data_IF_639812244872
#
_entry.id   IF_639812244872
#
_cell.length_a   1.000
_cell.length_b   1.000
_cell.length_c   1.000
_cell.angle_alpha   90.00
_cell.angle_beta   90.00
_cell.angle_gamma   90.00
#
_symmetry.space_group_name_H-M   'P 1'
#
loop_
_entity.id
_entity.type
_entity.pdbx_description
1 polymer ?
#
# COMPACT_ATOMS: atom_id res chain seq x y z
N UNK A 1 16.42 14.47 57.00
CA UNK A 1 16.49 15.76 56.49
C UNK A 1 17.33 15.79 54.85
N UNK A 2 16.39 16.23 54.04
CA UNK A 2 15.03 17.41 53.86
C UNK A 2 14.45 16.83 52.86
N UNK A 3 13.22 17.26 52.89
CA UNK A 3 12.13 17.32 52.17
C UNK A 3 12.25 17.95 50.70
N UNK A 4 11.58 17.77 49.77
CA UNK A 4 9.98 18.37 49.38
C UNK A 4 9.43 17.76 48.38
N UNK A 5 8.30 17.54 48.48
CA UNK A 5 6.96 17.33 47.47
C UNK A 5 7.17 17.51 45.91
N UNK A 6 6.67 16.56 45.27
CA UNK A 6 5.75 16.77 44.03
C UNK A 6 4.45 15.81 44.33
N UNK A 7 3.37 16.52 44.31
CA UNK A 7 2.16 15.73 43.66
C UNK A 7 2.13 16.05 42.02
N UNK A 8 1.83 14.45 41.34
CA UNK A 8 1.23 14.79 40.37
C UNK A 8 0.28 13.26 39.67
N UNK A 9 -0.66 13.53 40.15
CA UNK A 9 -1.41 12.21 39.06
C UNK A 9 -1.76 12.63 38.25
N UNK A 10 -0.74 12.31 37.27
CA UNK A 10 -1.54 12.39 35.56
C UNK A 10 -1.27 10.44 35.49
N UNK A 11 -1.85 9.19 35.38
CA UNK A 11 -1.64 8.35 34.69
C UNK A 11 -1.42 8.58 33.24
N UNK A 12 -0.03 8.51 32.90
CA UNK A 12 0.29 8.57 31.39
C UNK A 12 -0.49 7.19 31.04
N UNK A 13 -1.28 7.32 30.19
CA UNK A 13 -1.81 6.65 29.51
C UNK A 13 -1.06 6.01 28.34
N UNK A 14 -0.74 4.84 27.63
CA UNK A 14 -1.02 4.41 26.90
C UNK A 14 -0.46 5.32 25.81
N UNK A 15 0.51 5.84 25.03
CA UNK A 15 0.33 5.67 23.72
C UNK A 15 0.03 4.55 22.85
N UNK A 16 -0.94 4.46 22.29
CA UNK A 16 -1.07 3.58 20.95
C UNK A 16 -0.38 4.31 20.10
N UNK A 17 0.94 3.27 19.66
CA UNK A 17 1.06 3.40 18.64
C UNK A 17 0.15 2.38 17.38
N UNK A 18 -0.59 2.86 16.98
CA UNK A 18 -1.61 3.08 15.51
C UNK A 18 -0.62 3.32 14.56
N UNK A 19 -0.54 2.64 13.57
CA UNK A 19 -0.16 3.38 12.40
C UNK A 19 -0.90 4.17 12.19
N UNK A 20 -0.43 5.17 11.75
CA UNK A 20 -1.14 6.61 11.23
C UNK A 20 -1.86 6.10 9.98
N UNK A 21 -3.39 6.16 9.35
CA UNK A 21 -3.73 5.69 8.23
C UNK A 21 -3.75 6.60 7.22
N UNK A 22 -3.48 6.34 6.33
CA UNK A 22 -3.49 7.28 5.26
C UNK A 22 -3.93 8.66 4.83
N UNK A 23 -5.23 8.67 5.58
CA UNK A 23 -5.95 9.89 5.63
C UNK A 23 -5.54 10.78 6.60
N UNK A 24 -4.07 10.44 7.23
CA UNK A 24 -3.05 11.14 8.02
C UNK A 24 -1.91 11.27 7.74
N UNK A 25 -1.75 10.69 6.47
CA UNK A 25 0.07 10.82 5.90
C UNK A 25 -0.56 12.24 4.96
N UNK A 26 0.47 12.65 5.12
CA UNK A 26 1.03 14.27 4.05
C UNK A 26 2.36 14.19 2.97
N UNK A 27 1.98 14.71 2.18
CA UNK A 27 2.98 15.06 1.41
C UNK A 27 4.63 16.09 2.02
N UNK A 28 5.73 15.96 1.95
CA UNK A 28 6.49 16.53 2.84
C UNK A 28 6.51 18.28 2.96
N UNK A 29 5.15 18.53 2.06
CA UNK A 29 4.75 20.56 2.82
C UNK A 29 3.23 20.13 3.16
N UNK A 30 3.51 18.84 3.80
CA UNK A 30 1.75 19.08 5.05
C UNK A 30 0.81 18.70 4.49
N UNK A 31 0.67 18.69 2.94
CA UNK A 31 -0.62 18.26 2.05
C UNK A 31 -1.03 17.00 2.27
N UNK A 32 -2.62 16.24 2.99
CA UNK A 32 -2.46 15.27 2.88
C UNK A 32 -2.67 14.18 1.54
N UNK A 33 -1.98 13.08 1.60
CA UNK A 33 -2.14 12.05 0.23
C UNK A 33 -3.20 11.92 0.14
N UNK A 34 -4.57 11.66 1.26
CA UNK A 34 -5.75 11.35 0.78
C UNK A 34 -6.80 12.15 1.45
N UNK A 35 -7.93 12.18 0.88
CA UNK A 35 -8.97 13.87 1.63
C UNK A 35 -9.88 12.27 1.75
N UNK A 36 -10.85 11.95 2.76
CA UNK A 36 -11.99 11.45 2.96
C UNK A 36 -13.07 12.18 2.02
N UNK A 37 -14.14 11.39 1.71
CA UNK A 37 -14.93 11.37 1.04
C UNK A 37 -14.78 12.36 -0.51
N UNK A 38 -13.51 12.22 -1.29
CA UNK A 38 -13.19 12.39 -2.12
C UNK A 38 -13.00 11.58 -2.72
N UNK A 39 -13.23 11.69 -4.71
CA UNK A 39 -12.15 11.11 -5.09
C UNK A 39 -10.83 11.14 -5.52
N UNK A 40 -10.07 10.28 -4.95
CA UNK A 40 -8.75 10.12 -4.67
C UNK A 40 -7.57 9.92 -5.97
N UNK A 41 -7.22 11.07 -6.70
CA UNK A 41 -6.49 10.91 -8.09
C UNK A 41 -5.22 10.96 -7.72
N UNK A 42 -4.48 9.98 -8.09
CA UNK A 42 -2.98 9.63 -7.85
C UNK A 42 -2.42 9.58 -9.02
N UNK A 43 -1.29 10.13 -9.58
CA UNK A 43 -0.19 10.22 -11.04
C UNK A 43 0.70 9.79 -10.76
N UNK A 44 1.78 9.19 -11.08
CA UNK A 44 2.93 8.61 -10.88
C UNK A 44 3.22 8.73 -12.30
N UNK A 45 4.08 9.57 -13.02
CA UNK A 45 4.66 9.97 -14.18
C UNK A 45 6.24 11.04 -14.11
N UNK A 46 6.84 11.18 -14.96
CA UNK A 46 8.22 11.80 -14.61
C UNK A 46 8.18 13.37 -14.50
N UNK A 47 9.16 14.33 -14.25
CA UNK A 47 9.00 15.06 -14.05
C UNK A 47 8.53 16.59 -15.15
N UNK A 48 9.06 16.06 -16.53
CA UNK A 48 8.35 16.98 -17.55
C UNK A 48 6.92 17.19 -17.62
N UNK A 49 6.39 16.04 -17.32
CA UNK A 49 5.39 15.75 -18.05
C UNK A 49 4.37 15.74 -16.51
N UNK A 50 4.80 15.87 -15.39
CA UNK A 50 3.77 16.40 -14.05
C UNK A 50 3.49 17.52 -14.22
N UNK A 51 4.23 18.65 -14.83
CA UNK A 51 3.90 19.61 -14.69
C UNK A 51 3.41 20.23 -15.75
N UNK A 52 3.53 20.08 -16.59
CA UNK A 52 2.01 19.93 -17.85
C UNK A 52 0.86 19.15 -17.75
N UNK A 53 0.76 18.06 -17.10
CA UNK A 53 -0.62 17.23 -16.48
C UNK A 53 -1.11 18.30 -15.39
N UNK A 54 -0.24 18.69 -14.45
CA UNK A 54 -0.84 19.11 -13.31
C UNK A 54 -1.39 20.61 -14.25
N UNK A 55 -0.93 21.48 -15.20
CA UNK A 55 -1.95 22.71 -15.79
C UNK A 55 -3.49 21.71 -15.74
N UNK A 56 -3.42 20.98 -16.63
CA UNK A 56 -4.58 20.65 -17.62
C UNK A 56 -5.74 20.00 -16.41
N UNK A 57 -5.07 19.23 -15.23
CA UNK A 57 -6.18 18.51 -14.30
C UNK A 57 -6.33 19.56 -13.31
N UNK A 58 -5.62 20.10 -13.07
CA UNK A 58 -5.98 21.96 -12.51
C UNK A 58 -7.47 21.96 -12.83
N UNK A 59 -7.41 22.69 -14.40
CA UNK A 59 -8.64 23.30 -14.87
C UNK A 59 -9.60 22.48 -14.31
N UNK A 60 -9.46 20.73 -14.93
CA UNK A 60 -10.58 20.01 -15.20
C UNK A 60 -11.28 19.74 -13.20
N UNK A 61 -10.02 19.62 -12.90
CA UNK A 61 -10.61 19.26 -11.07
C UNK A 61 -11.68 20.42 -10.25
N UNK A 62 -11.14 21.94 -11.24
CA UNK A 62 -11.87 22.78 -10.29
C UNK A 62 -13.32 22.44 -10.93
N UNK A 63 -13.38 22.58 -12.22
CA UNK A 63 -14.76 22.61 -13.16
C UNK A 63 -15.28 21.53 -12.57
N UNK A 64 -14.99 20.27 -12.27
CA UNK A 64 -15.55 18.85 -11.60
C UNK A 64 -16.43 19.42 -10.30
N UNK A 65 -15.03 19.90 -9.29
CA UNK A 65 -15.70 20.43 -8.34
C UNK A 65 -16.34 21.19 -7.42
N UNK A 66 -16.86 21.94 -8.35
CA UNK A 66 -17.67 23.66 -8.62
C UNK A 66 -18.93 22.70 -9.09
N UNK A 67 -19.50 21.59 -9.82
CA UNK A 67 -20.92 20.94 -9.79
C UNK A 67 -21.09 19.66 -9.27
N UNK A 68 -20.14 19.12 -8.34
CA UNK A 68 -20.70 17.84 -7.84
C UNK A 68 -19.98 17.58 -6.19
N UNK A 69 -21.34 17.05 -5.98
CA UNK A 69 -21.04 16.57 -4.31
C UNK A 69 -19.81 15.98 -3.32
N UNK A 70 -19.38 15.26 -4.70
CA UNK A 70 -18.06 14.34 -4.45
C UNK A 70 -16.84 14.52 -5.20
N UNK A 71 -16.17 15.35 -3.96
CA UNK A 71 -14.75 16.41 -5.19
C UNK A 71 -13.82 15.38 -5.63
N UNK A 72 -13.41 15.67 -6.59
CA UNK A 72 -11.91 15.37 -6.95
C UNK A 72 -10.48 15.79 -6.16
N UNK A 73 -10.06 15.20 -5.50
CA UNK A 73 -8.54 15.63 -4.55
C UNK A 73 -7.45 14.60 -5.38
N UNK A 74 -6.25 15.54 -5.63
CA UNK A 74 -5.09 15.27 -5.99
C UNK A 74 -4.01 16.18 -4.93
N UNK A 75 -3.06 15.43 -3.84
CA UNK A 75 -1.93 16.06 -3.51
C UNK A 75 -0.92 16.96 -4.53
N UNK A 76 -1.01 16.17 -5.68
CA UNK A 76 -0.14 17.38 -6.76
C UNK A 76 -0.74 18.56 -7.08
N UNK A 77 -2.00 18.54 -7.29
CA UNK A 77 -2.92 19.75 -7.18
C UNK A 77 -2.61 20.86 -5.99
N UNK A 78 -2.68 20.25 -5.10
CA UNK A 78 -2.16 20.95 -3.85
C UNK A 78 -1.09 21.39 -2.97
N UNK A 79 0.02 20.61 -3.76
CA UNK A 79 1.41 20.75 -3.04
C UNK A 79 2.28 21.54 -4.11
N UNK A 80 2.90 22.50 -3.69
CA UNK A 80 3.53 23.30 -4.32
C UNK A 80 3.77 24.56 -3.18
N UNK A 81 4.02 24.32 -2.27
CA UNK A 81 5.64 25.56 -2.18
C UNK A 81 5.94 25.34 -0.22
N UNK A 82 6.99 25.43 -0.81
CA UNK A 82 8.41 24.49 -0.03
C UNK A 82 8.12 25.36 2.14
N UNK A 83 7.67 24.55 2.50
CA UNK A 83 8.21 24.89 3.73
C UNK A 83 9.65 23.79 4.73
N UNK A 84 10.21 23.86 4.61
CA UNK A 84 11.33 23.64 5.95
C UNK A 84 10.53 23.24 7.00
N UNK A 85 10.89 22.36 8.06
CA UNK A 85 10.48 21.63 9.22
C UNK A 85 10.99 20.03 9.49
N UNK A 86 11.93 20.15 10.31
CA UNK A 86 12.56 19.32 11.02
C UNK A 86 11.23 18.76 11.49
N UNK A 87 11.06 17.11 11.47
CA UNK A 87 10.28 16.13 12.27
C UNK A 87 11.26 15.26 12.58
N UNK A 88 10.99 14.85 13.93
CA UNK A 88 11.98 13.82 14.69
C UNK A 88 10.92 12.38 14.27
N UNK A 89 11.09 11.95 12.92
CA UNK A 89 10.75 10.62 12.81
C UNK A 89 11.25 9.50 13.39
N UNK A 90 10.76 8.96 14.49
CA UNK A 90 11.27 7.67 14.30
C UNK A 90 11.75 6.52 13.90
N UNK A 91 13.55 6.74 14.17
CA UNK A 91 14.43 5.70 13.56
C UNK A 91 14.36 5.02 13.88
N UNK A 92 14.29 3.91 13.01
CA UNK A 92 14.26 2.52 13.07
C UNK A 92 16.02 2.27 12.59
N UNK A 93 16.82 1.62 14.09
CA UNK A 93 18.23 1.44 13.88
C UNK A 93 18.17 0.13 13.86
N UNK A 94 18.92 -0.11 12.21
CA UNK A 94 19.19 -1.22 11.54
C UNK A 94 20.43 -1.58 12.44
N UNK A 95 19.53 -2.82 13.25
CA UNK A 95 20.61 -3.60 14.19
C UNK A 95 21.28 -4.72 13.25
N UNK A 96 23.07 -4.85 13.47
CA UNK A 96 23.26 -5.81 12.06
C UNK A 96 23.12 -7.53 12.95
N UNK A 97 22.42 -8.21 12.71
CA UNK A 97 22.27 -9.48 12.75
C UNK A 97 23.47 -10.51 12.57
N UNK A 98 24.50 -10.84 13.74
CA UNK A 98 25.94 -11.40 13.61
C UNK A 98 25.70 -12.67 12.40
N UNK A 99 24.21 -13.43 12.42
CA UNK A 99 23.85 -14.76 12.09
C UNK A 99 22.79 -15.03 11.99
N UNK A 100 22.08 -14.47 10.48
CA UNK A 100 20.59 -14.64 9.80
C UNK A 100 20.58 -15.90 9.66
N UNK A 101 19.50 -16.98 9.62
CA UNK A 101 19.40 -17.97 8.72
C UNK A 101 17.45 -18.00 8.02
N UNK A 102 17.51 -18.52 6.91
CA UNK A 102 15.87 -18.39 6.10
C UNK A 102 16.17 -19.71 5.19
N UNK A 103 15.11 -20.38 5.39
CA UNK A 103 15.50 -21.49 4.61
C UNK A 103 13.64 -21.74 4.61
N UNK A 104 12.79 -22.23 3.50
CA UNK A 104 12.04 -22.28 3.00
C UNK A 104 11.57 -23.40 1.98
N UNK A 105 10.05 -23.58 1.30
CA UNK A 105 10.19 -24.29 0.01
C UNK A 105 9.07 -23.04 -0.57
N UNK A 106 9.09 -22.91 -1.77
CA UNK A 106 8.79 -21.72 -2.80
C UNK A 106 8.12 -22.56 -3.46
N UNK A 107 6.71 -22.42 -3.88
CA UNK A 107 6.42 -23.24 -5.49
C UNK A 107 5.56 -21.95 -6.04
N UNK A 108 5.77 -22.11 -7.41
CA UNK A 108 5.11 -21.63 -8.45
C UNK A 108 3.96 -22.26 -9.21
N UNK A 109 3.50 -22.26 -9.84
CA UNK A 109 2.49 -22.60 -10.76
C UNK A 109 1.67 -21.71 -11.31
N UNK A 110 1.53 -22.18 -12.66
CA UNK A 110 0.89 -21.04 -13.32
C UNK A 110 0.05 -22.16 -14.75
N UNK A 111 -1.22 -22.43 -14.97
CA UNK A 111 -1.90 -22.81 -16.17
C UNK A 111 -2.97 -22.32 -16.60
N UNK A 112 -2.93 -22.65 -17.94
CA UNK A 112 -3.73 -21.52 -18.85
C UNK A 112 -4.86 -22.25 -19.23
N UNK A 113 -5.92 -21.94 -18.81
CA UNK A 113 -7.81 -22.33 -18.96
C UNK A 113 -8.24 -22.44 -20.70
N UNK A 114 -9.16 -22.92 -21.01
CA UNK A 114 -10.16 -22.20 -21.94
C UNK A 114 -10.93 -20.99 -22.00
N UNK A 115 -10.91 -20.17 -22.86
CA UNK A 115 -11.70 -19.25 -23.30
C UNK A 115 -10.70 -17.65 -22.68
N UNK A 116 -9.44 -17.48 -22.83
CA UNK A 116 -8.36 -16.94 -22.31
C UNK A 116 -8.06 -16.41 -21.20
N UNK A 117 -8.64 -17.61 -20.12
CA UNK A 117 -8.56 -17.35 -18.63
C UNK A 117 -7.30 -18.01 -18.27
N UNK A 118 -6.47 -17.93 -17.20
CA UNK A 118 -5.27 -18.37 -16.84
C UNK A 118 -4.96 -18.12 -15.21
N UNK A 119 -4.90 -19.08 -14.40
CA UNK A 119 -4.61 -19.36 -12.74
C UNK A 119 -3.10 -19.68 -12.40
N UNK A 120 -2.48 -18.54 -11.77
CA UNK A 120 -1.91 -18.61 -11.48
C UNK A 120 -1.56 -18.40 -9.90
N UNK A 121 -0.56 -19.31 -9.00
CA UNK A 121 -0.50 -19.13 -7.79
C UNK A 121 1.24 -19.34 -7.65
N UNK A 122 1.53 -18.17 -6.46
CA UNK A 122 2.76 -18.07 -6.23
C UNK A 122 2.72 -18.29 -4.53
N UNK A 123 3.23 -19.43 -3.33
CA UNK A 123 3.41 -20.32 -2.47
C UNK A 123 4.57 -20.03 -1.74
N UNK A 124 5.20 -19.27 -0.88
CA UNK A 124 5.85 -19.58 0.33
C UNK A 124 6.15 -19.88 1.63
N UNK A 125 6.43 -20.89 2.03
CA UNK A 125 6.53 -21.60 3.41
C UNK A 125 8.16 -21.04 3.74
N UNK A 126 8.34 -20.05 5.24
CA UNK A 126 9.41 -19.65 5.65
C UNK A 126 9.35 -19.91 6.38
N UNK A 127 10.66 -20.71 7.63
CA UNK A 127 11.64 -20.88 8.53
C UNK A 127 12.22 -19.78 8.47
N UNK A 128 12.35 -18.56 9.80
CA UNK A 128 13.43 -18.24 9.64
C UNK A 128 14.46 -17.50 11.01
N UNK A 129 15.17 -17.15 11.50
CA UNK A 129 16.02 -17.29 13.12
C UNK A 129 17.03 -16.35 12.88
N UNK A 130 17.53 -15.62 13.96
CA UNK A 130 18.68 -15.00 14.31
C UNK A 130 19.10 -16.11 14.93
N UNK A 131 19.88 -16.59 14.57
CA UNK A 131 20.80 -17.63 15.16
C UNK A 131 21.80 -17.49 16.45
N UNK A 132 22.46 -15.91 17.21
CA UNK A 132 22.80 -15.14 18.02
C UNK A 132 21.63 -15.49 19.26
N UNK A 133 20.47 -15.46 18.97
CA UNK A 133 19.24 -15.34 19.94
C UNK A 133 18.55 -16.69 20.13
N UNK A 134 18.66 -17.56 18.77
CA UNK A 134 17.57 -18.77 18.94
C UNK A 134 16.07 -18.26 18.89
N UNK A 135 16.09 -16.78 18.50
CA UNK A 135 14.69 -16.23 17.80
C UNK A 135 14.34 -16.35 16.60
N UNK A 136 13.13 -16.30 15.92
CA UNK A 136 12.69 -16.02 14.77
C UNK A 136 12.97 -14.51 14.67
N UNK A 137 13.42 -14.30 12.73
CA UNK A 137 13.41 -12.92 12.26
C UNK A 137 12.15 -12.48 12.67
N UNK A 138 12.25 -11.15 12.99
CA UNK A 138 11.30 -10.16 12.58
C UNK A 138 10.78 -9.56 11.19
N UNK A 139 9.55 -9.18 11.12
CA UNK A 139 8.82 -9.01 9.62
C UNK A 139 9.02 -10.10 8.65
N UNK A 140 9.56 -11.22 8.76
CA UNK A 140 9.57 -12.65 8.00
C UNK A 140 8.23 -13.46 8.43
N UNK A 141 7.41 -13.49 7.72
CA UNK A 141 5.88 -14.20 7.26
C UNK A 141 6.09 -15.94 7.53
N UNK A 142 5.89 -16.92 7.99
CA UNK A 142 5.91 -18.13 7.98
C UNK A 142 4.99 -18.65 6.89
N UNK A 143 4.03 -17.99 6.10
CA UNK A 143 3.75 -18.22 4.82
C UNK A 143 3.31 -16.80 3.91
N UNK A 144 3.53 -16.77 2.78
CA UNK A 144 3.07 -15.99 1.90
C UNK A 144 2.03 -16.63 0.39
N UNK A 145 1.42 -16.21 0.77
CA UNK A 145 0.71 -16.51 -1.21
C UNK A 145 -0.17 -15.22 -1.74
N UNK A 146 0.30 -15.52 -3.47
CA UNK A 146 -0.56 -14.89 -4.39
C UNK A 146 -1.10 -15.78 -5.18
N UNK A 147 -2.53 -15.69 -5.32
CA UNK A 147 -3.71 -17.29 -6.17
C UNK A 147 -3.76 -15.46 -7.21
N UNK A 148 -3.95 -15.81 -8.27
CA UNK A 148 -4.39 -14.50 -9.16
C UNK A 148 -5.29 -15.44 -10.31
N UNK A 149 -6.11 -14.96 -10.18
CA UNK A 149 -6.97 -15.28 -11.84
C UNK A 149 -7.06 -14.28 -12.72
N UNK A 150 -6.73 -14.29 -14.21
CA UNK A 150 -6.58 -13.54 -14.91
C UNK A 150 -7.66 -14.22 -16.26
N UNK A 151 -7.82 -12.97 -17.19
CA UNK A 151 -8.56 -12.93 -18.22
C UNK A 151 -8.05 -12.06 -19.59
N UNK A 152 -7.86 -12.52 -20.14
CA UNK A 152 -7.44 -11.72 -21.64
C UNK A 152 -8.44 -12.37 -22.72
N UNK A 153 -8.95 -11.51 -23.20
CA UNK A 153 -9.95 -11.78 -24.88
C UNK A 153 -9.15 -10.65 -25.58
N UNK A 154 -8.35 -10.72 -26.43
CA UNK A 154 -7.64 -10.18 -27.84
C UNK A 154 -8.43 -9.65 -28.20
N UNK A 155 -9.56 -10.61 -28.84
CA UNK A 155 -10.77 -10.20 -30.25
C UNK A 155 -11.53 -8.55 -29.54
N UNK A 156 -11.69 -8.73 -28.17
CA UNK A 156 -12.81 -7.95 -27.53
C UNK A 156 -11.92 -6.52 -26.79
N UNK A 157 -10.23 -7.06 -26.76
CA UNK A 157 -9.82 -5.95 -25.70
C UNK A 157 -9.98 -5.93 -24.70
N UNK A 158 -10.32 -7.18 -24.16
CA UNK A 158 -10.78 -6.65 -22.59
C UNK A 158 -9.21 -7.67 -22.12
N UNK A 159 -8.74 -7.25 -21.14
CA UNK A 159 -7.70 -7.60 -20.17
C UNK A 159 -8.55 -7.69 -18.69
N UNK A 160 -8.09 -8.48 -17.19
CA UNK A 160 -8.25 -8.46 -16.59
C UNK A 160 -7.76 -9.25 -15.23
N UNK A 161 -7.86 -9.10 -13.93
CA UNK A 161 -7.64 -10.26 -13.07
C UNK A 161 -8.05 -9.86 -11.16
N UNK A 162 -8.25 -10.81 -11.00
CA UNK A 162 -8.48 -10.97 -9.53
C UNK A 162 -7.32 -11.46 -8.53
N UNK A 163 -6.63 -10.57 -7.36
CA UNK A 163 -5.66 -11.37 -7.12
C UNK A 163 -5.47 -11.67 -5.66
N UNK A 164 -5.40 -12.67 -4.77
CA UNK A 164 -5.66 -12.54 -3.42
C UNK A 164 -4.24 -13.14 -3.20
N UNK A 165 -3.85 -11.94 -2.49
CA UNK A 165 -2.91 -11.90 -1.69
C UNK A 165 -2.46 -12.27 0.16
N UNK A 166 -2.22 -13.34 0.72
CA UNK A 166 -2.30 -14.00 1.84
C UNK A 166 -1.28 -13.77 2.73
N UNK A 167 -1.05 -13.29 4.04
CA UNK A 167 0.35 -13.32 4.61
C UNK A 167 0.21 -13.55 5.74
N UNK A 168 0.76 -15.19 6.24
CA UNK A 168 0.77 -15.27 7.51
C UNK A 168 1.31 -14.98 8.58
N UNK A 169 1.32 -15.23 9.93
CA UNK A 169 1.51 -14.51 10.96
C UNK A 169 3.05 -14.12 10.91
N UNK A 170 3.42 -13.11 12.02
CA UNK A 170 5.02 -12.62 11.93
C UNK A 170 5.24 -11.76 12.98
N UNK A 171 6.73 -12.26 13.51
CA UNK A 171 7.13 -11.37 14.68
C UNK A 171 7.01 -10.05 14.42
N UNK A 172 6.73 -8.94 14.95
CA UNK A 172 6.99 -7.51 14.88
C UNK A 172 7.62 -6.85 15.61
N UNK A 173 7.69 -7.43 16.62
CA UNK A 173 8.74 -7.35 18.12
C UNK A 173 8.87 -8.24 19.00
N UNK A 174 10.00 -8.00 20.15
CA UNK A 174 10.38 -9.04 20.77
C UNK A 174 9.16 -9.20 21.50
N UNK A 175 7.75 -10.45 21.69
CA UNK A 175 7.02 -11.03 22.14
C UNK A 175 5.59 -10.43 21.49
N UNK A 176 6.10 -10.39 20.67
CA UNK A 176 4.68 -8.94 19.82
C UNK A 176 4.53 -9.98 18.44
N UNK A 177 3.56 -10.91 18.05
CA UNK A 177 2.99 -11.20 17.13
C UNK A 177 1.89 -10.77 16.32
N UNK A 178 2.20 -10.24 14.72
CA UNK A 178 0.92 -9.91 14.42
C UNK A 178 0.54 -11.20 13.46
N UNK A 179 -1.09 -11.18 13.28
CA UNK A 179 -1.83 -12.19 12.91
C UNK A 179 -1.93 -11.65 11.51
N UNK A 180 -1.91 -12.89 10.77
CA UNK A 180 -2.02 -12.95 9.25
C UNK A 180 -3.33 -12.38 8.63
N UNK A 181 -3.10 -12.07 7.76
CA UNK A 181 -3.89 -11.37 6.52
C UNK A 181 -4.44 -11.85 5.25
N UNK A 182 -5.24 -11.13 4.98
CA UNK A 182 -5.49 -11.20 3.47
C UNK A 182 -5.98 -10.22 2.54
N UNK A 183 -5.44 -9.91 1.34
CA UNK A 183 -5.78 -8.84 0.77
C UNK A 183 -6.62 -9.87 -0.48
N UNK A 184 -7.67 -8.94 -1.41
CA UNK A 184 -7.99 -9.02 -2.52
C UNK A 184 -8.13 -7.62 -3.30
N UNK A 185 -7.88 -8.14 -4.57
CA UNK A 185 -7.29 -6.73 -5.38
C UNK A 185 -8.00 -7.06 -6.69
N UNK A 186 -8.33 -6.53 -7.69
CA UNK A 186 -9.63 -6.79 -9.11
C UNK A 186 -8.42 -5.13 -9.85
N UNK A 187 -8.14 -6.04 -11.16
CA UNK A 187 -8.03 -5.22 -12.43
C UNK A 187 -8.94 -5.17 -13.43
N UNK A 188 -8.65 -4.35 -14.29
CA UNK A 188 -10.21 -4.20 -15.72
C UNK A 188 -9.13 -3.40 -16.21
N UNK A 189 -8.71 -3.74 -17.79
CA UNK A 189 -8.57 -2.91 -18.80
C UNK A 189 -9.53 -3.19 -19.99
N UNK A 190 -9.54 -2.05 -20.94
CA UNK A 190 -10.07 -2.48 -21.92
C UNK A 190 -9.22 -1.62 -23.40
N UNK A 191 -8.79 -2.24 -24.27
CA UNK A 191 -8.46 -1.36 -25.69
C UNK A 191 -9.86 -0.47 -26.22
N UNK A 192 -9.32 0.75 -26.09
CA UNK A 192 -10.62 1.77 -26.89
C UNK A 192 -10.07 2.01 -28.06
N UNK A 193 -8.40 2.29 -28.38
CA UNK A 193 -8.14 2.49 -30.05
C UNK A 193 -6.78 1.05 -30.26
N UNK A 194 -6.30 1.28 -31.52
CA UNK A 194 -4.96 0.17 -31.05
C UNK A 194 -3.80 0.66 -30.27
N UNK A 195 -3.48 2.08 -29.92
CA UNK A 195 -2.78 2.47 -29.05
C UNK A 195 -2.90 3.12 -27.75
N UNK A 196 -4.23 2.56 -27.57
CA UNK A 196 -4.84 3.24 -26.13
C UNK A 196 -5.67 2.50 -25.70
N UNK A 197 -5.65 2.17 -23.97
CA UNK A 197 -6.30 1.04 -22.76
C UNK A 197 -7.32 2.01 -22.15
N UNK A 198 -7.98 1.65 -21.75
CA UNK A 198 -8.84 2.71 -20.34
C UNK A 198 -8.54 1.55 -18.97
N UNK A 199 -7.88 1.93 -17.93
CA UNK A 199 -8.27 0.75 -16.98
C UNK A 199 -8.76 0.76 -15.52
N UNK A 200 -9.19 0.18 -15.04
CA UNK A 200 -9.74 0.52 -13.28
C UNK A 200 -9.21 -0.99 -12.72
N UNK A 201 -9.08 -0.14 -11.41
CA UNK A 201 -8.46 -1.19 -10.19
C UNK A 201 -8.49 -1.08 -8.99
N UNK A 202 -9.14 -2.15 -8.34
CA UNK A 202 -9.32 -1.64 -6.81
C UNK A 202 -8.65 -2.87 -6.25
N UNK A 203 -7.66 -2.11 -5.11
CA UNK A 203 -6.78 -2.65 -4.43
C UNK A 203 -7.48 -2.84 -3.03
N UNK A 204 -7.66 -3.80 -2.26
CA UNK A 204 -7.76 -3.52 -0.87
C UNK A 204 -9.32 -3.87 -0.71
N UNK A 205 -10.38 -4.72 -1.41
CA UNK A 205 -11.76 -4.29 -1.87
C UNK A 205 -12.46 -4.93 -0.17
N UNK A 206 -12.03 -5.69 0.91
CA UNK A 206 -12.25 -5.60 1.93
C UNK A 206 -11.99 -4.59 2.93
N UNK A 207 -11.25 -3.38 2.44
CA UNK A 207 -10.58 -2.51 3.60
C UNK A 207 -9.60 -3.23 4.61
N UNK A 208 -9.19 -4.45 4.74
CA UNK A 208 -8.08 -4.83 5.46
C UNK A 208 -7.65 -4.07 6.10
N UNK A 209 -6.50 -4.26 7.28
CA UNK A 209 -6.13 -2.99 7.90
C UNK A 209 -4.94 -3.92 8.83
N UNK A 210 -4.54 -4.80 8.24
CA UNK A 210 -3.33 -5.35 9.33
C UNK A 210 -2.31 -4.56 10.03
N UNK A 211 -2.13 -5.38 11.41
CA UNK A 211 -1.46 -4.62 11.95
C UNK A 211 0.14 -5.36 11.78
N UNK A 212 0.78 -5.33 10.50
CA UNK A 212 1.99 -6.10 10.18
C UNK A 212 2.58 -5.32 8.93
N UNK A 213 3.78 -5.52 9.06
CA UNK A 213 4.74 -4.68 7.82
C UNK A 213 5.17 -6.21 6.75
N UNK A 214 4.91 -5.45 5.46
CA UNK A 214 5.22 -6.38 4.11
C UNK A 214 3.84 -6.51 3.54
N UNK A 215 4.43 -7.07 1.80
CA UNK A 215 3.35 -6.66 0.89
C UNK A 215 2.03 -6.19 0.26
N UNK A 216 2.16 -4.83 1.31
CA UNK A 216 1.56 -3.97 1.04
C UNK A 216 2.49 -2.44 1.24
N UNK A 217 2.72 -1.56 -0.25
CA UNK A 217 3.72 -1.17 0.08
C UNK A 217 4.48 0.34 1.03
N UNK A 218 4.63 -0.61 2.15
CA UNK A 218 5.56 0.02 3.13
C UNK A 218 4.43 0.11 4.55
N UNK A 219 5.00 0.30 5.26
CA UNK A 219 4.28 0.74 6.39
C UNK A 219 3.05 1.45 6.79
N UNK A 220 2.11 0.19 6.54
CA UNK A 220 0.54 0.47 7.38
C UNK A 220 0.00 0.14 5.64
N UNK A 221 -1.64 -0.80 6.13
CA UNK A 221 -2.34 -0.85 4.76
C UNK A 221 -3.12 0.22 4.01
N UNK A 222 -3.44 0.21 2.65
CA UNK A 222 -3.76 1.74 2.04
C UNK A 222 -5.11 1.57 2.25
N UNK A 223 -5.79 0.97 3.18
CA UNK A 223 -7.04 0.76 2.93
C UNK A 223 -7.67 0.68 1.67
N UNK A 224 -9.37 0.39 1.31
CA UNK A 224 -9.62 -0.14 -0.29
C UNK A 224 -9.23 1.09 -1.08
N UNK A 225 -8.28 0.98 -2.09
CA UNK A 225 -7.58 2.07 -3.40
C UNK A 225 -8.44 1.70 -4.09
N UNK A 226 -8.84 2.76 -4.97
CA UNK A 226 -9.40 2.71 -6.04
C UNK A 226 -8.71 3.69 -7.41
N UNK A 227 -7.91 2.98 -8.32
CA UNK A 227 -7.59 3.84 -9.81
C UNK A 227 -7.78 3.25 -10.83
N UNK A 228 -7.44 4.33 -11.58
CA UNK A 228 -7.67 3.55 -12.79
C UNK A 228 -6.95 4.84 -13.57
N UNK A 229 -6.84 4.72 -15.48
CA UNK A 229 -6.38 6.01 -16.10
C UNK A 229 -6.48 5.38 -17.50
N UNK A 230 -5.68 6.03 -18.19
CA UNK A 230 -5.51 5.77 -19.67
C UNK A 230 -3.93 5.12 -19.84
N UNK A 231 -3.87 4.06 -20.64
CA UNK A 231 -2.46 3.44 -21.07
C UNK A 231 -2.34 3.81 -22.65
N UNK A 232 -1.07 4.45 -22.75
CA UNK A 232 -0.53 4.91 -24.69
C UNK A 232 0.72 3.88 -24.71
N UNK A 233 0.19 3.11 -25.58
CA UNK A 233 1.17 1.84 -26.28
C UNK A 233 1.65 3.31 -27.36
N UNK A 234 3.54 4.17 -27.44
CA UNK A 234 4.20 4.63 -28.24
C UNK A 234 4.56 3.28 -29.49
#
# INVERSE_FOLDING_TARGET
MQSVNRNDSKSDVLALCGAVPMHRKSTGNGVPLLKKGAINLYMNMPCPLKVVTKMVITEFAEIYNASHAVPIYSPMLHDGYVKDGKNNIPAYELQNISRAMTRGIELTASIKLPYGLTVSDELTFLDSEDKSKGQDLLYVPDVTNTLKLAYGAERSGFNGNIRVVSVGTQWVENNVRADGYTLVNAYLAKKVSSDTSLFFGVDNIFNEDPAAYGNIGGAGSTGTCFYGGLTFTL
#
